data_IF_690080769031
#
_entry.id   IF_690080769031
#
_cell.length_a   1.000
_cell.length_b   1.000
_cell.length_c   1.000
_cell.angle_alpha   90.00
_cell.angle_beta   90.00
_cell.angle_gamma   90.00
#
_symmetry.space_group_name_H-M   'P 1'
#
loop_
_entity.id
_entity.type
_entity.pdbx_description
1 polymer ?
#
# COMPACT_ATOMS: atom_id res chain seq x y z
N UNK A 1 -42.64 -10.33 -13.22
CA UNK A 1 -42.53 -10.45 -11.32
C UNK A 1 -41.66 -11.92 -11.51
N UNK A 2 -42.02 -13.07 -11.57
CA UNK A 2 -41.71 -14.23 -11.44
C UNK A 2 -40.19 -14.66 -12.10
N UNK A 3 -40.47 -14.01 -13.17
CA UNK A 3 -38.94 -14.32 -14.14
C UNK A 3 -37.81 -13.93 -13.07
N UNK A 4 -37.93 -12.46 -12.76
CA UNK A 4 -37.08 -11.26 -12.59
C UNK A 4 -36.44 -12.23 -10.95
N UNK A 5 -37.97 -12.82 -9.85
CA UNK A 5 -37.39 -12.95 -8.65
C UNK A 5 -36.46 -14.26 -9.02
N UNK A 6 -36.55 -15.26 -10.12
CA UNK A 6 -35.80 -16.19 -10.48
C UNK A 6 -34.80 -16.25 -10.85
N UNK A 7 -34.03 -14.72 -11.21
CA UNK A 7 -33.02 -14.80 -11.83
C UNK A 7 -32.42 -13.48 -10.44
N UNK A 8 -32.49 -13.20 -9.88
CA UNK A 8 -32.70 -12.73 -8.59
C UNK A 8 -31.56 -13.70 -7.82
N UNK A 9 -32.30 -14.76 -7.52
CA UNK A 9 -32.27 -15.82 -6.71
C UNK A 9 -31.46 -16.55 -7.18
N UNK A 10 -31.04 -16.96 -8.56
CA UNK A 10 -30.39 -17.72 -9.20
C UNK A 10 -28.84 -16.44 -9.22
N UNK A 11 -28.92 -15.49 -9.12
CA UNK A 11 -27.26 -14.48 -8.49
C UNK A 11 -27.68 -14.48 -7.68
N UNK A 12 -28.17 -14.56 -6.53
CA UNK A 12 -27.76 -14.39 -4.79
C UNK A 12 -27.06 -16.01 -4.59
N UNK A 13 -27.74 -16.94 -4.96
CA UNK A 13 -27.17 -18.35 -4.94
C UNK A 13 -25.85 -18.90 -5.52
N UNK A 14 -25.83 -18.37 -6.72
CA UNK A 14 -24.92 -18.86 -7.45
C UNK A 14 -23.30 -17.45 -7.31
N UNK A 15 -23.63 -16.96 -7.31
CA UNK A 15 -22.88 -15.25 -7.27
C UNK A 15 -22.13 -15.07 -6.10
N UNK A 16 -23.39 -14.37 -5.56
CA UNK A 16 -23.24 -13.34 -4.30
C UNK A 16 -22.83 -14.23 -3.04
N UNK A 17 -22.88 -15.63 -2.71
CA UNK A 17 -22.86 -16.53 -1.87
C UNK A 17 -21.14 -16.76 -2.32
N UNK A 18 -21.06 -17.27 -3.33
CA UNK A 18 -19.01 -17.51 -3.77
C UNK A 18 -18.37 -15.77 -3.45
N UNK A 19 -18.90 -15.30 -3.99
CA UNK A 19 -18.57 -13.91 -3.95
C UNK A 19 -17.95 -13.16 -2.69
N UNK A 20 -19.19 -13.50 -1.65
CA UNK A 20 -19.27 -13.14 -0.21
C UNK A 20 -17.71 -13.50 0.44
N UNK A 21 -18.04 -15.24 0.20
CA UNK A 21 -16.55 -15.79 1.20
C UNK A 21 -15.40 -15.32 0.14
N UNK A 22 -15.15 -15.16 -1.01
CA UNK A 22 -13.95 -14.90 -1.39
C UNK A 22 -13.71 -13.39 -1.26
N UNK A 23 -14.45 -12.21 -0.54
CA UNK A 23 -14.33 -10.74 -0.11
C UNK A 23 -14.37 -11.02 1.61
N UNK A 24 -14.54 -12.24 1.98
CA UNK A 24 -14.75 -12.26 3.36
C UNK A 24 -12.86 -12.92 3.74
N UNK A 25 -12.44 -13.39 2.80
CA UNK A 25 -10.95 -13.95 3.10
C UNK A 25 -10.09 -12.63 3.25
N UNK A 26 -8.86 -12.99 4.51
CA UNK A 26 -7.96 -12.11 5.09
C UNK A 26 -7.35 -11.18 4.21
N UNK A 27 -6.80 -11.76 3.06
CA UNK A 27 -5.80 -10.95 2.47
C UNK A 27 -6.72 -9.95 1.05
N UNK A 28 -7.83 -10.56 0.73
CA UNK A 28 -8.55 -10.11 -0.33
C UNK A 28 -9.13 -8.49 0.66
N UNK A 29 -9.13 -9.06 1.90
CA UNK A 29 -10.25 -7.77 2.97
C UNK A 29 -9.13 -6.63 3.45
N UNK A 30 -7.48 -7.46 3.61
CA UNK A 30 -6.50 -6.46 3.71
C UNK A 30 -6.06 -5.24 2.73
N UNK A 31 -6.36 -6.14 1.09
CA UNK A 31 -6.67 -5.32 0.65
C UNK A 31 -7.13 -4.12 0.38
N UNK A 32 -8.67 -4.42 0.32
CA UNK A 32 -9.76 -3.44 0.24
C UNK A 32 -9.44 -2.34 1.64
N UNK A 33 -9.33 -3.06 2.38
CA UNK A 33 -8.99 -1.60 3.54
C UNK A 33 -8.06 -0.87 3.00
N UNK A 34 -6.56 -1.43 2.54
CA UNK A 34 -5.48 -0.91 2.70
C UNK A 34 -6.02 0.46 1.80
N UNK A 35 -6.57 0.13 0.21
CA UNK A 35 -6.76 0.49 -0.71
C UNK A 35 -7.98 2.09 -0.09
N UNK A 36 -8.94 1.29 0.85
CA UNK A 36 -9.93 2.59 1.34
C UNK A 36 -9.33 3.27 2.00
N UNK A 37 -7.96 3.37 2.75
CA UNK A 37 -7.28 4.05 4.10
C UNK A 37 -6.51 4.88 3.11
N UNK A 38 -6.47 5.04 1.45
CA UNK A 38 -5.63 5.93 0.67
C UNK A 38 -6.82 6.74 0.09
N UNK A 39 -8.11 6.12 0.15
CA UNK A 39 -9.49 7.55 -0.22
C UNK A 39 -8.91 8.81 -0.12
N UNK A 40 -8.78 9.27 1.57
CA UNK A 40 -8.77 10.54 1.83
C UNK A 40 -7.61 11.43 1.13
N UNK A 41 -6.28 11.06 0.68
CA UNK A 41 -5.26 11.17 -0.18
C UNK A 41 -5.62 11.63 -1.99
N UNK A 42 -6.21 10.31 -1.96
CA UNK A 42 -6.89 9.98 -3.65
C UNK A 42 -7.60 11.62 -3.52
N UNK A 43 -8.94 11.53 -2.97
CA UNK A 43 -9.86 12.77 -2.70
C UNK A 43 -9.37 14.23 -3.00
N UNK A 44 -8.09 14.45 -1.93
CA UNK A 44 -7.13 15.82 -1.64
C UNK A 44 -6.09 16.06 -3.15
N UNK A 45 -5.56 15.07 -3.38
CA UNK A 45 -4.96 14.78 -4.66
C UNK A 45 -5.53 15.21 -5.64
N UNK A 46 -6.93 14.73 -6.02
CA UNK A 46 -7.27 14.61 -7.19
C UNK A 46 -7.93 16.55 -7.27
N UNK A 47 -8.82 16.90 -5.91
CA UNK A 47 -8.74 18.63 -6.09
C UNK A 47 -7.95 19.49 -6.47
N UNK A 48 -6.53 19.27 -6.14
CA UNK A 48 -5.57 19.92 -6.46
C UNK A 48 -5.30 19.79 -8.06
N UNK A 49 -5.32 18.24 -8.80
CA UNK A 49 -4.85 18.26 -10.07
C UNK A 49 -6.12 19.51 -10.54
N UNK A 50 -7.52 19.14 -10.27
CA UNK A 50 -8.23 20.17 -10.79
C UNK A 50 -8.44 21.51 -10.99
N UNK A 51 -7.19 21.86 -9.83
CA UNK A 51 -6.97 23.54 -9.66
C UNK A 51 -6.02 23.88 -11.05
N UNK A 52 -4.82 22.93 -10.74
CA UNK A 52 -4.02 22.76 -11.97
C UNK A 52 -4.39 23.12 -13.23
N UNK A 53 -5.29 21.93 -13.63
CA UNK A 53 -6.34 21.85 -15.09
C UNK A 53 -7.01 22.18 -15.21
N UNK A 54 -8.17 23.28 -14.74
CA UNK A 54 -8.99 23.25 -14.70
C UNK A 54 -9.94 22.99 -15.86
N UNK A 55 -11.09 22.29 -15.30
CA UNK A 55 -12.17 22.12 -17.19
C UNK A 55 -12.41 23.35 -17.38
N UNK A 56 -11.77 24.38 -17.75
CA UNK A 56 -12.91 25.69 -18.55
C UNK A 56 -11.53 26.06 -19.74
N UNK A 57 -11.99 26.90 -20.69
CA UNK A 57 -11.26 27.53 -22.06
C UNK A 57 -9.81 27.63 -21.74
N UNK A 58 -9.15 26.95 -22.87
CA UNK A 58 -7.18 27.51 -22.94
C UNK A 58 -7.12 28.91 -22.44
N UNK A 59 -8.23 29.41 -22.96
CA UNK A 59 -8.19 31.41 -23.23
C UNK A 59 -8.49 31.80 -22.03
N UNK A 60 -9.22 31.30 -20.91
CA UNK A 60 -9.55 31.90 -19.79
C UNK A 60 -8.43 32.46 -18.76
N UNK A 61 -8.68 33.55 -18.08
CA UNK A 61 -7.45 34.26 -17.38
C UNK A 61 -6.82 33.08 -16.54
N UNK A 62 -7.98 32.15 -15.87
CA UNK A 62 -7.63 31.59 -14.70
C UNK A 62 -6.85 29.94 -15.33
N UNK A 63 -7.31 29.56 -16.20
CA UNK A 63 -6.45 28.40 -16.89
C UNK A 63 -4.71 28.51 -17.21
N UNK A 64 -4.79 30.58 -17.83
CA UNK A 64 -3.72 30.24 -18.40
C UNK A 64 -2.90 30.88 -16.78
N UNK A 65 -3.46 31.08 -15.74
CA UNK A 65 -2.89 31.41 -14.77
C UNK A 65 -2.55 30.14 -14.27
N UNK A 66 -3.42 29.28 -14.25
CA UNK A 66 -2.93 27.84 -13.42
C UNK A 66 -2.08 26.98 -14.14
N UNK A 67 -1.63 27.52 -15.45
CA UNK A 67 -0.79 26.45 -16.19
C UNK A 67 0.67 27.31 -16.25
N UNK A 68 0.39 28.44 -15.98
CA UNK A 68 2.07 29.10 -15.39
C UNK A 68 2.58 28.61 -14.22
N UNK A 69 1.57 28.84 -12.96
CA UNK A 69 1.99 28.28 -11.79
C UNK A 69 1.63 26.57 -11.55
N UNK A 70 1.57 26.01 -12.58
CA UNK A 70 1.11 23.90 -13.05
C UNK A 70 2.59 23.57 -11.77
N UNK A 71 3.55 23.77 -11.92
CA UNK A 71 4.88 23.31 -11.31
C UNK A 71 4.43 23.34 -9.71
N UNK A 72 4.11 24.48 -9.42
CA UNK A 72 4.03 24.71 -7.93
C UNK A 72 2.82 23.68 -7.51
N UNK A 73 2.08 24.21 -8.08
CA UNK A 73 0.22 24.15 -7.51
C UNK A 73 0.42 22.20 -7.42
N UNK A 74 1.24 21.79 -8.75
CA UNK A 74 0.96 20.15 -8.33
C UNK A 74 2.54 19.62 -7.49
N UNK A 75 2.66 20.22 -6.52
CA UNK A 75 3.81 19.72 -5.67
C UNK A 75 3.05 18.85 -4.83
N UNK A 76 1.61 19.38 -4.41
CA UNK A 76 1.14 18.55 -3.23
C UNK A 76 0.51 17.20 -3.48
N UNK A 77 0.13 17.55 -5.39
CA UNK A 77 -0.41 16.16 -5.77
C UNK A 77 0.76 15.43 -6.01
N UNK A 78 1.51 15.43 -6.78
CA UNK A 78 2.71 14.47 -6.95
C UNK A 78 3.16 13.63 -4.83
N UNK A 79 2.97 14.63 -3.89
CA UNK A 79 3.44 13.98 -2.91
C UNK A 79 2.25 13.74 -1.52
N UNK A 80 1.17 13.68 -2.70
CA UNK A 80 -0.11 12.76 -1.79
C UNK A 80 -0.27 11.62 -2.95
N UNK A 81 -1.14 11.80 -4.32
CA UNK A 81 -1.69 11.04 -4.77
C UNK A 81 -0.84 10.34 -5.80
N UNK A 82 0.60 10.96 -6.29
CA UNK A 82 1.52 10.55 -6.46
C UNK A 82 2.78 9.10 -5.66
N UNK A 83 2.37 9.31 -4.97
CA UNK A 83 3.09 8.34 -4.19
C UNK A 83 1.96 7.61 -3.56
N UNK A 84 0.80 7.05 -3.80
CA UNK A 84 -0.52 6.46 -3.29
C UNK A 84 -0.15 5.07 -2.69
N UNK A 85 1.07 4.31 -3.62
CA UNK A 85 1.42 3.08 -3.85
C UNK A 85 1.59 3.13 -2.07
N UNK A 86 2.14 3.78 -1.25
CA UNK A 86 3.10 3.91 0.14
C UNK A 86 2.12 3.50 0.72
N UNK A 87 0.89 4.38 0.49
CA UNK A 87 -0.27 4.65 1.73
C UNK A 87 -1.54 3.21 1.58
N UNK A 88 -1.71 2.83 0.52
CA UNK A 88 -2.10 1.47 0.39
C UNK A 88 -1.52 0.40 0.53
N UNK A 89 0.05 0.11 0.26
CA UNK A 89 0.89 -0.87 1.12
C UNK A 89 0.87 -0.62 2.69
N UNK A 90 1.19 0.67 3.31
CA UNK A 90 1.02 0.85 4.61
C UNK A 90 -0.33 -0.38 4.88
N UNK A 91 -1.34 0.53 4.54
CA UNK A 91 -2.90 0.09 4.41
C UNK A 91 -3.01 -1.71 4.60
N UNK A 92 -2.09 -1.86 3.55
CA UNK A 92 -2.80 -3.17 3.46
C UNK A 92 -1.94 -4.08 3.95
N UNK A 93 -0.58 -3.80 4.25
CA UNK A 93 0.07 -4.75 5.69
C UNK A 93 -0.55 -4.25 6.85
N UNK A 94 -0.66 -3.17 7.50
CA UNK A 94 -1.53 -2.95 8.63
C UNK A 94 -2.66 -3.77 9.04
N UNK A 95 -4.01 -3.92 7.74
CA UNK A 95 -4.97 -4.54 8.24
C UNK A 95 -4.68 -6.36 7.71
N UNK A 96 -3.61 -6.42 7.25
CA UNK A 96 -3.52 -7.74 7.54
C UNK A 96 -2.72 -8.35 8.44
N UNK A 97 -2.01 -7.69 9.24
CA UNK A 97 -1.32 -8.08 10.62
C UNK A 97 -2.42 -7.54 12.09
N UNK A 98 -3.64 -6.87 11.37
CA UNK A 98 -4.40 -6.54 12.68
C UNK A 98 -5.14 -8.20 12.49
N UNK A 99 -5.48 -8.81 11.22
CA UNK A 99 -6.16 -9.94 10.87
C UNK A 99 -5.65 -10.88 11.90
N UNK A 100 -4.45 -11.12 11.99
CA UNK A 100 -3.57 -12.23 12.74
C UNK A 100 -3.39 -11.85 13.95
N UNK A 101 -3.71 -10.76 14.76
CA UNK A 101 -3.55 -10.76 16.20
C UNK A 101 -2.13 -10.11 16.36
N UNK A 102 -1.73 -9.48 14.97
CA UNK A 102 -0.05 -8.97 15.37
C UNK A 102 -0.41 -7.69 15.50
N UNK A 103 1.22 -6.77 15.53
CA UNK A 103 1.38 -5.32 15.18
C UNK A 103 0.92 -4.73 13.64
N UNK A 104 -0.33 -4.08 13.89
CA UNK A 104 -0.51 -3.26 12.48
C UNK A 104 0.58 -2.11 12.16
N UNK A 105 0.81 -1.73 13.01
CA UNK A 105 2.36 -0.82 12.75
C UNK A 105 3.08 -1.36 12.03
N UNK A 106 4.19 -2.54 13.14
CA UNK A 106 4.90 -3.13 12.25
C UNK A 106 4.74 -3.78 10.85
N UNK A 107 3.45 -4.19 10.78
CA UNK A 107 3.18 -5.04 9.56
C UNK A 107 2.63 -4.15 8.32
N UNK A 108 2.81 -2.62 8.42
CA UNK A 108 2.56 -1.38 7.84
C UNK A 108 3.93 -1.11 7.24
N UNK A 109 4.81 -0.84 8.52
CA UNK A 109 6.57 -0.56 7.87
C UNK A 109 7.00 -1.96 7.04
N UNK A 110 6.83 -2.76 7.63
CA UNK A 110 7.19 -3.86 6.84
C UNK A 110 6.88 -4.27 5.57
N UNK A 111 5.58 -4.00 5.30
CA UNK A 111 4.94 -4.15 4.05
C UNK A 111 6.33 -2.53 2.89
N UNK A 112 5.91 -1.39 3.60
CA UNK A 112 6.46 -0.56 2.96
C UNK A 112 7.90 -0.54 2.91
N UNK A 113 8.53 -1.35 3.62
CA UNK A 113 9.88 -1.68 3.27
C UNK A 113 10.63 -2.78 2.23
N UNK A 114 9.57 -3.89 2.16
CA UNK A 114 9.87 -4.85 1.36
C UNK A 114 9.21 -3.83 -0.04
N UNK A 115 8.34 -2.91 -0.35
CA UNK A 115 7.93 -2.28 -1.69
C UNK A 115 9.26 -1.59 -1.42
N UNK A 116 9.60 -0.60 -1.16
CA UNK A 116 11.04 0.31 -1.62
C UNK A 116 11.99 -0.23 -1.40
N UNK A 117 12.42 -1.54 -1.02
CA UNK A 117 13.74 -2.50 -1.51
C UNK A 117 13.62 -3.10 -2.90
N UNK A 118 11.65 -3.46 -3.08
CA UNK A 118 12.04 -3.56 -4.18
C UNK A 118 11.75 -2.33 -6.08
N UNK A 119 12.12 -2.03 -5.41
CA UNK A 119 12.01 -0.45 -6.13
C UNK A 119 13.66 -0.43 -6.64
N UNK A 120 14.18 -0.66 -7.48
CA UNK A 120 15.77 -0.43 -8.11
C UNK A 120 15.95 1.39 -7.83
N UNK A 121 16.84 1.47 -7.42
CA UNK A 121 17.08 3.26 -7.05
C UNK A 121 17.93 3.42 -8.45
N UNK A 122 17.74 4.55 -8.59
CA UNK A 122 19.05 4.98 -9.74
C UNK A 122 19.95 5.87 -9.07
N UNK A 123 21.33 5.82 -9.74
CA UNK A 123 22.39 6.53 -8.66
C UNK A 123 22.24 7.60 -10.05
N UNK A 124 22.51 8.80 -9.56
CA UNK A 124 22.69 10.00 -10.63
C UNK A 124 23.23 11.07 -9.61
N UNK A 125 24.63 11.39 -10.21
CA UNK A 125 25.30 12.54 -9.59
C UNK A 125 25.93 12.66 -8.23
N UNK A 126 26.03 11.27 -7.30
CA UNK A 126 26.08 11.09 -5.96
C UNK A 126 25.35 10.50 -5.24
N UNK A 127 23.64 10.76 -5.83
CA UNK A 127 22.55 10.81 -4.90
C UNK A 127 21.59 9.53 -5.26
N UNK A 128 20.82 8.93 -4.85
CA UNK A 128 20.24 7.64 -4.70
C UNK A 128 18.52 8.08 -5.42
N UNK A 129 18.27 8.07 -6.46
CA UNK A 129 17.08 8.14 -6.54
C UNK A 129 15.72 7.20 -7.38
N UNK A 130 14.78 7.53 -6.82
CA UNK A 130 13.70 6.40 -6.96
C UNK A 130 12.45 7.59 -7.87
N UNK A 131 11.93 7.11 -9.33
CA UNK A 131 11.20 7.22 -9.79
C UNK A 131 9.93 7.62 -9.19
N UNK A 132 9.10 8.49 -9.01
CA UNK A 132 8.10 9.21 -8.47
C UNK A 132 6.87 8.57 -9.03
N UNK A 133 7.22 8.18 -10.69
CA UNK A 133 6.09 7.08 -10.88
C UNK A 133 5.92 5.54 -10.67
N UNK A 134 7.33 4.90 -10.14
CA UNK A 134 6.65 3.73 -9.19
C UNK A 134 6.48 3.84 -7.98
N UNK A 135 6.44 4.96 -7.49
CA UNK A 135 5.80 5.22 -6.01
C UNK A 135 3.96 5.39 -6.41
N UNK A 136 3.63 5.50 -8.10
CA UNK A 136 1.99 5.57 -7.82
C UNK A 136 1.62 4.74 -8.48
N UNK A 137 0.54 5.15 -9.55
CA UNK A 137 -0.23 4.06 -9.96
C UNK A 137 0.74 2.79 -10.39
N UNK A 138 1.70 2.96 -11.36
CA UNK A 138 2.66 1.80 -11.50
C UNK A 138 2.60 0.80 -9.81
N UNK A 139 3.35 1.38 -8.92
CA UNK A 139 3.89 0.52 -8.24
C UNK A 139 2.47 0.44 -7.36
N UNK A 140 1.32 0.48 -7.62
CA UNK A 140 0.43 -0.02 -6.82
C UNK A 140 0.14 -1.34 -6.61
N UNK A 141 0.07 -2.31 -7.75
CA UNK A 141 0.28 -3.52 -7.82
C UNK A 141 0.90 -4.60 -6.70
N UNK A 142 3.00 -4.27 -7.44
CA UNK A 142 3.76 -4.92 -6.38
C UNK A 142 3.30 -4.32 -5.02
N UNK A 143 3.24 -3.09 -4.82
CA UNK A 143 3.07 -2.41 -3.05
C UNK A 143 2.33 -3.52 -2.13
N UNK A 144 1.24 -4.01 -2.81
CA UNK A 144 0.25 -4.64 -2.13
C UNK A 144 0.93 -6.17 -2.27
N UNK A 145 1.02 -6.99 -3.23
CA UNK A 145 1.70 -7.96 -3.19
C UNK A 145 2.91 -7.97 -1.92
N UNK A 146 3.61 -6.98 -2.65
CA UNK A 146 4.90 -7.07 -0.91
C UNK A 146 4.47 -6.41 0.23
N UNK A 147 3.07 -6.24 0.14
CA UNK A 147 2.92 -5.87 2.07
C UNK A 147 2.12 -7.29 2.09
N UNK A 148 1.73 -8.22 1.75
CA UNK A 148 0.75 -9.44 2.08
C UNK A 148 2.06 -9.97 1.92
N UNK A 149 2.62 -10.73 1.16
CA UNK A 149 4.21 -11.10 1.46
C UNK A 149 4.99 -10.63 2.98
N UNK A 150 4.98 -9.35 2.85
CA UNK A 150 5.97 -9.21 4.30
C UNK A 150 5.07 -9.73 5.38
N UNK A 151 3.58 -9.30 5.29
CA UNK A 151 2.97 -9.46 6.93
C UNK A 151 2.97 -11.23 7.02
N UNK A 152 2.97 -12.01 5.74
CA UNK A 152 2.94 -13.92 6.07
C UNK A 152 4.32 -13.89 6.53
N UNK A 153 5.42 -13.02 6.22
CA UNK A 153 6.93 -13.11 6.71
C UNK A 153 6.98 -13.04 7.73
N UNK A 154 6.14 -11.98 8.47
CA UNK A 154 6.07 -11.73 10.28
C UNK A 154 5.28 -12.45 10.73
N UNK A 155 4.17 -13.14 10.25
CA UNK A 155 3.54 -14.11 11.24
C UNK A 155 4.10 -15.46 11.26
N UNK A 156 5.08 -15.81 10.25
CA UNK A 156 5.66 -17.09 10.35
C UNK A 156 6.67 -17.28 11.16
N UNK A 157 7.40 -15.91 11.03
CA UNK A 157 8.20 -15.22 12.31
C UNK A 157 7.80 -15.99 13.57
N UNK A 158 6.79 -14.64 14.02
CA UNK A 158 5.59 -15.23 15.47
C UNK A 158 5.50 -16.48 15.52
N UNK A 159 5.04 -17.31 14.75
CA UNK A 159 4.45 -18.80 14.72
C UNK A 159 5.99 -19.74 15.29
N UNK A 160 6.74 -19.33 15.13
CA UNK A 160 7.99 -20.24 15.26
C UNK A 160 8.77 -19.79 16.20
N UNK A 161 8.03 -18.81 16.90
CA UNK A 161 8.94 -17.68 18.25
C UNK A 161 10.53 -16.92 17.58
N UNK A 162 10.26 -17.19 16.70
CA UNK A 162 11.76 -16.13 15.83
C UNK A 162 11.08 -14.69 16.61
N UNK A 163 11.23 -14.19 17.58
CA UNK A 163 11.62 -12.59 17.94
C UNK A 163 11.95 -12.67 18.96
N UNK A 164 12.81 -11.23 19.25
CA UNK A 164 13.03 -10.47 20.47
C UNK A 164 12.20 -10.82 21.29
N UNK A 165 12.02 -11.56 22.80
CA UNK A 165 11.56 -11.54 23.70
C UNK A 165 12.29 -10.72 24.64
N UNK A 166 11.54 -9.54 24.80
CA UNK A 166 12.03 -8.41 25.92
C UNK A 166 11.20 -8.98 27.48
N UNK A 167 11.88 -8.55 28.20
CA UNK A 167 11.83 -8.70 30.07
C UNK A 167 10.96 -8.47 30.20
N UNK A 168 9.90 -8.17 31.39
CA UNK A 168 8.51 -8.11 31.50
C UNK A 168 9.03 -6.52 31.66
N UNK A 169 9.55 -6.15 32.34
CA UNK A 169 9.99 -4.62 32.68
C UNK A 169 9.86 -3.39 31.76
N UNK A 170 9.86 -4.39 30.40
CA UNK A 170 10.45 -3.00 29.09
C UNK A 170 8.86 -2.59 28.84
N UNK A 171 8.50 -1.62 28.55
CA UNK A 171 7.03 -1.00 28.01
C UNK A 171 6.64 -1.60 27.28
N UNK A 172 5.11 -2.00 26.38
CA UNK A 172 5.27 -2.96 25.87
C UNK A 172 5.09 -2.18 24.27
N UNK A 173 4.91 -0.88 24.19
CA UNK A 173 5.08 -0.82 23.06
C UNK A 173 7.06 -0.49 22.22
N UNK A 174 7.67 -0.65 22.90
CA UNK A 174 9.28 -1.01 23.09
C UNK A 174 9.26 -2.47 22.08
N UNK A 175 9.21 -3.37 23.39
CA UNK A 175 8.92 -4.69 23.16
C UNK A 175 8.06 -5.92 22.06
N UNK A 176 6.80 -4.89 21.49
CA UNK A 176 6.46 -5.31 20.40
C UNK A 176 7.47 -4.39 18.92
N UNK A 177 8.52 -2.99 19.17
CA UNK A 177 8.98 -2.75 18.02
C UNK A 177 10.27 -3.50 17.73
N UNK A 178 10.96 -4.18 18.81
CA UNK A 178 11.97 -5.37 18.84
C UNK A 178 11.40 -6.45 18.41
N UNK A 179 10.16 -7.02 18.82
CA UNK A 179 9.88 -7.99 17.65
C UNK A 179 9.39 -7.95 16.30
N UNK A 180 9.46 -6.81 15.70
CA UNK A 180 9.33 -6.70 14.43
C UNK A 180 10.94 -6.76 13.61
N UNK A 181 11.95 -6.62 14.61
CA UNK A 181 13.80 -6.63 14.46
C UNK A 181 13.90 -7.94 13.30
N UNK A 182 13.27 -9.28 13.60
CA UNK A 182 13.87 -10.53 12.88
C UNK A 182 13.52 -10.77 11.46
N UNK A 183 12.07 -10.16 11.58
CA UNK A 183 11.05 -10.05 10.29
C UNK A 183 11.61 -9.05 9.56
N UNK A 184 11.89 -7.71 9.85
CA UNK A 184 12.68 -6.95 8.99
C UNK A 184 14.16 -7.66 8.46
N UNK A 185 14.71 -7.95 9.13
CA UNK A 185 16.11 -8.88 8.81
C UNK A 185 15.85 -10.03 7.15
N UNK A 186 14.89 -10.75 7.93
CA UNK A 186 14.76 -11.65 6.89
C UNK A 186 13.62 -11.29 5.78
N UNK A 187 12.98 -10.37 5.66
CA UNK A 187 12.26 -9.54 4.63
C UNK A 187 13.16 -8.94 3.78
N UNK A 188 14.48 -8.32 4.09
CA UNK A 188 15.45 -8.04 3.83
C UNK A 188 16.14 -8.60 2.99
N UNK A 189 16.75 -9.82 3.61
CA UNK A 189 16.91 -11.20 3.12
C UNK A 189 17.04 -11.61 1.96
N UNK A 190 15.33 -11.52 1.97
CA UNK A 190 14.40 -12.16 0.92
C UNK A 190 14.29 -11.45 -0.50
N UNK A 191 13.77 -10.00 0.28
CA UNK A 191 13.75 -9.27 -1.20
C UNK A 191 15.30 -8.99 -1.95
N UNK A 192 16.34 -8.91 -1.30
CA UNK A 192 17.85 -8.90 -1.72
C UNK A 192 17.88 -10.28 -2.96
N UNK A 193 18.00 -11.38 -1.82
CA UNK A 193 18.17 -12.59 -3.18
C UNK A 193 17.10 -12.17 -4.44
N UNK A 194 15.35 -11.71 -4.35
CA UNK A 194 15.00 -11.74 -5.29
C UNK A 194 14.83 -10.72 -6.40
N UNK A 195 15.93 -9.45 -5.68
CA UNK A 195 16.15 -8.50 -6.83
C UNK A 195 17.61 -9.28 -7.38
N UNK A 196 18.58 -9.96 -6.58
CA UNK A 196 20.43 -10.42 -7.07
C UNK A 196 19.32 -11.35 -8.34
N UNK A 197 18.14 -12.24 -7.98
CA UNK A 197 17.96 -13.07 -9.64
C UNK A 197 17.48 -12.82 -10.30
N UNK A 198 16.58 -11.68 -10.22
CA UNK A 198 15.81 -10.72 -11.53
C UNK A 198 16.95 -10.10 -12.02
N UNK A 199 18.48 -9.31 -11.58
CA UNK A 199 19.10 -8.69 -12.40
C UNK A 199 19.97 -9.35 -12.91
N UNK A 200 20.64 -10.58 -12.34
CA UNK A 200 21.66 -11.53 -12.76
C UNK A 200 20.63 -12.18 -15.06
#
# INVERSE_FOLDING_TARGET
>A
MIAMEKFFNFLDRRVAGPMSMISEQRHIRAIRDGVISAIPFIIAGSLILIIAAPPVPETSGFAMWAKDHAEQILIPYRMTFGIMSLYVCFGVGSSLARSYDLSGLAGGQLGVAAFLLSLTPKTLGGGIYVALESLGSKGLFPAMILALLAVEVMRICYKHNLTFRMPEQVPESVSRSFGAVVPAFIIMGVMTLILSLIHI
#
